data_IF_020136257069
#
_entry.id   IF_020136257069
#
_cell.length_a   1.000
_cell.length_b   1.000
_cell.length_c   1.000
_cell.angle_alpha   90.00
_cell.angle_beta   90.00
_cell.angle_gamma   90.00
#
_symmetry.space_group_name_H-M   'P 1'
#
loop_
_entity.id
_entity.type
_entity.pdbx_description
1 polymer ?
#
# COMPACT_ATOMS: atom_id res chain seq x y z
N UNK A 1 -30.20 -13.12 -35.84
CA UNK A 1 -29.96 -13.38 -34.59
C UNK A 1 -28.32 -14.47 -34.54
N UNK A 2 -27.54 -13.91 -34.34
CA UNK A 2 -26.15 -14.58 -34.33
C UNK A 2 -25.44 -14.66 -32.88
N UNK A 3 -25.84 -15.81 -32.87
CA UNK A 3 -24.76 -16.44 -31.47
C UNK A 3 -23.45 -16.58 -31.42
N UNK A 4 -22.47 -15.75 -31.15
CA UNK A 4 -21.24 -15.12 -31.33
C UNK A 4 -20.94 -14.77 -30.16
N UNK A 5 -21.12 -15.03 -29.17
CA UNK A 5 -20.68 -14.64 -27.90
C UNK A 5 -19.18 -15.47 -27.58
N UNK A 6 -18.45 -15.29 -28.36
CA UNK A 6 -16.99 -15.21 -28.10
C UNK A 6 -16.62 -15.96 -26.54
N UNK A 7 -17.02 -17.48 -26.33
CA UNK A 7 -16.51 -17.70 -24.59
C UNK A 7 -14.90 -17.08 -24.64
N UNK A 8 -15.28 -16.00 -23.35
CA UNK A 8 -14.23 -15.27 -23.00
C UNK A 8 -13.64 -16.29 -22.27
N UNK A 9 -12.23 -16.84 -22.68
CA UNK A 9 -11.20 -17.86 -22.55
C UNK A 9 -10.96 -17.95 -21.16
N UNK A 10 -11.24 -18.67 -20.44
CA UNK A 10 -10.90 -18.80 -18.93
C UNK A 10 -9.52 -18.71 -18.60
N UNK A 11 -9.00 -17.50 -17.97
CA UNK A 11 -7.74 -17.23 -17.69
C UNK A 11 -7.64 -17.75 -15.94
N UNK A 12 -6.57 -19.12 -15.90
CA UNK A 12 -6.64 -19.48 -14.88
C UNK A 12 -5.03 -18.86 -14.13
N UNK A 13 -4.73 -18.54 -12.84
CA UNK A 13 -3.65 -18.20 -12.43
C UNK A 13 -3.00 -20.05 -12.01
N UNK A 14 -1.90 -20.40 -12.23
CA UNK A 14 -0.76 -21.21 -11.45
C UNK A 14 -1.08 -21.29 -9.65
N UNK A 15 -0.48 -22.12 -8.97
CA UNK A 15 -0.76 -22.41 -7.07
C UNK A 15 0.25 -20.95 -7.25
N UNK A 16 1.45 -21.31 -7.38
CA UNK A 16 3.07 -20.21 -7.18
C UNK A 16 2.29 -19.06 -7.41
N UNK A 17 1.18 -18.76 -8.41
CA UNK A 17 0.87 -17.40 -8.65
C UNK A 17 0.10 -16.94 -7.35
N UNK A 18 -0.71 -17.72 -7.32
CA UNK A 18 -1.84 -17.34 -6.14
C UNK A 18 -1.29 -16.94 -4.48
N UNK A 19 0.07 -17.78 -4.80
CA UNK A 19 0.46 -17.66 -3.36
C UNK A 19 2.01 -16.35 -3.03
N UNK A 20 2.16 -16.47 -4.46
CA UNK A 20 3.47 -15.35 -4.41
C UNK A 20 2.90 -13.94 -4.69
N UNK A 21 1.80 -13.89 -5.29
CA UNK A 21 1.71 -12.22 -5.92
C UNK A 21 0.63 -11.62 -4.66
N UNK A 22 -0.15 -12.55 -3.89
CA UNK A 22 -0.95 -11.67 -2.58
C UNK A 22 0.66 -11.45 -1.62
N UNK A 23 2.00 -11.60 -1.70
CA UNK A 23 2.66 -11.36 -0.48
C UNK A 23 3.15 -9.50 -0.72
N UNK A 24 2.92 -9.12 -2.16
CA UNK A 24 2.81 -7.81 -2.02
C UNK A 24 2.07 -7.27 -0.98
N UNK A 25 0.87 -7.64 -0.51
CA UNK A 25 0.33 -6.96 0.41
C UNK A 25 1.05 -7.34 1.76
N UNK A 26 1.74 -8.63 2.19
CA UNK A 26 2.21 -8.73 2.77
C UNK A 26 3.31 -7.40 3.33
N UNK A 27 4.26 -7.17 1.98
CA UNK A 27 5.13 -6.00 2.17
C UNK A 27 4.78 -4.84 2.15
N UNK A 28 3.25 -4.47 2.07
CA UNK A 28 2.99 -3.34 2.28
C UNK A 28 2.62 -3.31 3.60
N UNK A 29 1.79 -4.20 4.26
CA UNK A 29 1.40 -4.04 5.47
C UNK A 29 2.86 -4.71 6.69
N UNK A 30 4.24 -4.80 5.99
CA UNK A 30 4.90 -4.60 7.05
C UNK A 30 5.74 -3.26 7.06
N UNK A 31 5.64 -2.04 6.09
CA UNK A 31 5.33 -0.49 6.11
C UNK A 31 4.39 -0.13 6.82
N UNK A 32 2.94 -0.75 7.04
CA UNK A 32 1.78 -0.29 7.70
C UNK A 32 1.95 -0.44 9.18
N UNK A 33 2.83 -1.44 9.59
CA UNK A 33 3.20 -1.49 11.06
C UNK A 33 3.94 -0.34 11.08
N UNK A 34 4.90 -0.28 10.77
CA UNK A 34 6.39 0.45 10.57
C UNK A 34 5.92 1.72 10.77
N UNK A 35 4.74 2.73 10.14
CA UNK A 35 4.40 4.21 9.94
C UNK A 35 3.20 3.99 10.90
N UNK A 36 2.87 3.44 10.66
CA UNK A 36 0.95 3.91 11.44
C UNK A 36 0.83 3.15 12.74
N UNK A 37 1.43 2.41 13.09
CA UNK A 37 1.54 2.23 14.56
C UNK A 37 2.57 3.05 15.29
N UNK A 38 3.66 3.36 14.65
CA UNK A 38 4.49 3.53 15.69
C UNK A 38 4.71 5.45 15.44
N UNK A 39 4.24 5.58 13.73
CA UNK A 39 4.74 7.30 13.60
C UNK A 39 4.49 8.36 14.29
N UNK A 40 3.14 7.91 14.90
CA UNK A 40 2.91 9.02 15.94
C UNK A 40 3.40 9.43 17.38
N UNK A 41 4.08 8.27 17.59
CA UNK A 41 4.93 7.91 18.80
C UNK A 41 6.22 8.47 18.54
N UNK A 42 6.60 8.08 17.29
CA UNK A 42 7.98 8.52 16.75
C UNK A 42 8.16 10.18 16.86
N UNK A 43 6.67 10.84 16.51
CA UNK A 43 6.82 12.22 16.04
C UNK A 43 7.01 13.29 17.35
N UNK A 44 6.05 12.23 18.09
CA UNK A 44 5.67 12.95 20.16
C UNK A 44 6.93 13.05 20.38
N UNK A 45 7.33 11.34 20.95
CA UNK A 45 8.48 11.14 21.50
C UNK A 45 9.96 11.61 21.02
N UNK A 46 9.99 11.23 19.86
CA UNK A 46 11.34 11.08 19.39
C UNK A 46 12.02 12.79 18.66
N UNK A 47 10.97 12.84 17.87
CA UNK A 47 11.36 14.16 17.43
C UNK A 47 10.32 15.61 18.05
N UNK A 48 9.82 15.22 19.55
CA UNK A 48 9.21 16.49 20.13
C UNK A 48 8.14 17.30 19.22
N UNK A 49 7.21 16.93 18.43
CA UNK A 49 6.81 17.68 17.67
C UNK A 49 4.96 17.47 18.34
N UNK A 50 4.95 17.33 19.68
CA UNK A 50 3.24 17.19 20.42
C UNK A 50 2.86 16.46 19.89
N UNK A 51 2.15 15.50 20.54
CA UNK A 51 1.43 14.40 20.54
C UNK A 51 -0.39 14.75 19.62
N UNK A 52 -0.83 15.69 19.99
CA UNK A 52 -1.74 16.57 18.86
C UNK A 52 -1.38 16.09 17.37
N UNK A 53 -0.55 16.90 17.37
CA UNK A 53 -0.17 17.26 15.82
C UNK A 53 0.69 15.78 14.78
N UNK A 54 1.28 14.89 15.98
CA UNK A 54 1.77 13.54 15.23
C UNK A 54 0.23 13.34 15.06
N UNK A 55 -0.60 12.97 15.93
CA UNK A 55 -2.22 12.78 15.46
C UNK A 55 -3.14 13.24 14.46
N UNK A 56 -2.65 14.54 14.44
CA UNK A 56 -3.51 15.06 13.80
C UNK A 56 -2.85 14.56 11.99
N UNK A 57 -1.44 14.37 11.84
CA UNK A 57 -0.62 14.15 10.43
C UNK A 57 -1.24 12.99 10.00
N UNK A 58 -1.65 11.53 11.05
CA UNK A 58 -1.88 10.62 10.55
C UNK A 58 -3.36 10.79 9.97
N UNK A 59 -4.17 11.27 10.86
CA UNK A 59 -5.63 11.21 10.05
C UNK A 59 -5.17 12.56 8.84
N UNK A 60 -4.84 13.36 8.80
CA UNK A 60 -4.65 14.02 7.61
C UNK A 60 -3.83 13.59 6.31
N UNK A 61 -2.80 12.59 6.72
CA UNK A 61 -2.70 11.53 5.58
C UNK A 61 -3.44 10.55 4.73
N UNK A 62 -4.37 9.94 5.37
CA UNK A 62 -5.47 9.17 5.33
C UNK A 62 -6.52 9.64 4.28
N UNK A 63 -6.52 11.14 4.71
CA UNK A 63 -7.57 11.99 3.02
C UNK A 63 -6.99 11.90 2.22
N UNK A 64 -5.47 12.40 2.17
CA UNK A 64 -4.24 12.50 0.78
C UNK A 64 -4.53 11.04 0.07
N UNK A 65 -4.75 9.74 0.97
CA UNK A 65 -5.19 8.33 0.33
C UNK A 65 -6.18 8.13 -0.78
N UNK A 66 -7.30 9.15 0.11
CA UNK A 66 -8.31 9.37 -0.95
C UNK A 66 -8.19 10.04 -2.34
N UNK A 67 -7.55 10.94 -2.51
CA UNK A 67 -6.71 12.18 -3.74
C UNK A 67 -5.69 11.01 -4.06
N UNK A 68 -4.78 10.58 -4.05
CA UNK A 68 -3.68 9.71 -4.73
C UNK A 68 -4.01 8.63 -5.36
N UNK A 69 -5.02 7.68 -4.85
CA UNK A 69 -5.30 6.27 -4.70
C UNK A 69 -6.07 6.74 -6.72
N UNK A 70 -7.10 7.37 -7.05
CA UNK A 70 -7.35 7.80 -8.08
C UNK A 70 -6.45 8.18 -9.16
N UNK A 71 -5.36 8.98 -8.58
CA UNK A 71 -4.78 9.68 -9.83
C UNK A 71 -3.41 8.65 -10.50
N UNK A 72 -3.26 7.44 -9.11
CA UNK A 72 -2.26 6.33 -8.99
C UNK A 72 -3.01 5.35 -9.57
N UNK A 73 -4.26 5.06 -9.61
CA UNK A 73 -5.00 4.05 -10.56
C UNK A 73 -5.09 4.83 -12.16
N UNK A 74 -5.40 5.86 -12.60
CA UNK A 74 -4.89 6.18 -13.74
C UNK A 74 -3.66 6.38 -14.42
N UNK A 75 -3.33 7.03 -13.66
CA UNK A 75 -1.55 6.34 -14.40
C UNK A 75 -0.85 5.54 -14.43
N UNK A 76 -1.21 4.59 -13.34
CA UNK A 76 -1.47 2.57 -13.90
C UNK A 76 -2.14 2.36 -15.15
N UNK A 77 -3.26 2.57 -15.36
CA UNK A 77 -3.73 2.39 -16.39
C UNK A 77 -3.05 2.81 -17.83
N UNK A 78 -3.08 3.91 -17.82
CA UNK A 78 -1.97 4.47 -19.18
C UNK A 78 -1.09 3.85 -19.01
N UNK A 79 -0.17 2.86 -18.07
CA UNK A 79 1.43 2.51 -18.44
C UNK A 79 0.87 1.76 -19.01
N UNK A 80 1.90 1.14 -20.23
CA UNK A 80 1.66 -0.23 -21.26
C UNK A 80 3.49 -0.38 -21.33
N UNK A 81 4.33 -0.59 -20.62
CA UNK A 81 5.14 -0.50 -21.00
C UNK A 81 6.23 -2.06 -21.39
N UNK A 82 7.06 -2.88 -21.69
CA UNK A 82 7.93 -3.25 -21.48
C UNK A 82 7.70 -4.24 -20.82
N UNK A 83 7.68 -3.86 -19.67
CA UNK A 83 8.10 -4.68 -18.02
C UNK A 83 6.86 -4.93 -17.34
N UNK A 84 5.74 -4.47 -18.32
CA UNK A 84 4.48 -4.71 -17.99
C UNK A 84 3.43 -3.79 -17.53
N UNK A 85 2.64 -3.78 -16.61
CA UNK A 85 1.85 -2.58 -15.97
C UNK A 85 2.27 -2.63 -14.61
N UNK A 86 2.18 -3.80 -14.01
CA UNK A 86 2.44 -4.09 -12.12
C UNK A 86 4.18 -3.61 -11.77
N UNK A 87 4.72 -4.75 -12.76
CA UNK A 87 6.09 -5.14 -11.75
C UNK A 87 6.65 -3.30 -11.51
N UNK A 88 7.29 -2.58 -12.55
CA UNK A 88 7.21 -1.10 -11.98
C UNK A 88 6.74 -0.38 -10.73
N UNK A 89 5.95 -0.47 -10.62
CA UNK A 89 4.83 0.02 -9.77
C UNK A 89 5.40 -0.39 -7.93
N UNK A 90 5.47 -1.93 -8.40
CA UNK A 90 5.74 -2.31 -7.13
C UNK A 90 6.77 -2.30 -6.68
N UNK A 91 7.96 -2.16 -7.43
CA UNK A 91 9.35 -1.47 -7.30
C UNK A 91 9.58 -0.68 -7.07
N UNK A 92 9.25 0.44 -7.48
CA UNK A 92 9.33 1.78 -7.20
C UNK A 92 8.53 2.19 -5.75
N UNK A 93 7.66 2.01 -5.88
CA UNK A 93 6.09 2.25 -4.97
C UNK A 93 7.35 1.32 -3.47
N UNK A 94 7.53 -0.11 -3.49
CA UNK A 94 8.43 -0.24 -2.14
C UNK A 94 9.75 0.37 -2.18
N UNK A 95 10.52 1.26 -3.30
CA UNK A 95 11.52 1.95 -3.09
C UNK A 95 11.45 3.74 -2.12
N UNK A 96 10.18 3.93 -2.45
CA UNK A 96 9.58 5.14 -2.51
C UNK A 96 9.47 5.32 -0.76
N UNK A 97 8.73 4.23 -0.49
CA UNK A 97 8.89 3.86 0.59
C UNK A 97 9.67 3.69 1.55
N UNK A 98 10.88 2.59 1.16
CA UNK A 98 11.76 2.22 2.04
C UNK A 98 12.75 3.61 2.04
N UNK A 99 13.00 4.50 1.06
CA UNK A 99 13.52 5.53 1.20
C UNK A 99 12.87 6.11 2.10
N UNK A 100 11.81 6.93 1.85
CA UNK A 100 11.05 7.44 3.27
C UNK A 100 11.50 7.05 4.37
N UNK A 101 10.87 6.10 4.51
CA UNK A 101 11.07 5.60 5.93
C UNK A 101 12.51 5.72 6.44
N UNK A 102 14.02 5.62 5.76
CA UNK A 102 14.78 5.04 5.98
C UNK A 102 15.28 6.98 6.42
N UNK A 103 15.33 7.54 5.79
CA UNK A 103 15.32 8.96 5.97
C UNK A 103 14.43 9.86 7.09
N UNK A 104 13.38 9.08 7.05
CA UNK A 104 12.39 9.86 8.46
C UNK A 104 12.87 9.10 9.81
N UNK A 105 13.15 7.77 9.94
CA UNK A 105 14.17 7.57 10.91
C UNK A 105 15.15 7.43 11.70
N UNK A 106 15.93 7.40 10.28
CA UNK A 106 17.48 7.49 10.15
C UNK A 106 17.85 8.99 10.28
N UNK A 107 17.21 9.88 9.62
CA UNK A 107 18.40 11.31 9.48
C UNK A 107 17.52 12.25 10.19
N UNK A 108 16.19 12.38 10.19
CA UNK A 108 15.18 13.17 11.13
C UNK A 108 15.37 13.35 12.78
N UNK A 109 16.08 12.19 13.27
CA UNK A 109 16.22 12.83 14.68
C UNK A 109 17.64 13.68 14.91
N UNK A 110 18.43 13.48 13.88
CA UNK A 110 19.70 14.39 13.72
C UNK A 110 19.39 15.80 13.38
N UNK A 111 18.37 16.11 13.37
CA UNK A 111 18.47 17.66 13.13
C UNK A 111 18.16 18.84 14.38
N UNK A 112 18.67 19.43 14.89
CA UNK A 112 19.13 20.23 16.24
C UNK A 112 17.80 20.70 16.62
N UNK A 113 17.60 20.83 18.05
CA UNK A 113 16.31 21.03 18.68
C UNK A 113 15.67 22.50 17.89
N UNK A 114 17.14 23.36 17.52
CA UNK A 114 17.06 25.02 17.43
C UNK A 114 16.22 24.97 16.25
N UNK A 115 15.83 23.64 15.21
CA UNK A 115 15.73 23.59 13.73
C UNK A 115 14.23 23.51 13.84
N UNK A 116 13.35 23.08 14.47
CA UNK A 116 12.12 22.80 15.01
C UNK A 116 11.02 22.64 13.74
N UNK A 117 11.16 23.88 13.44
CA UNK A 117 10.31 23.86 11.74
C UNK A 117 10.95 22.70 10.72
N UNK A 118 12.10 22.41 11.18
CA UNK A 118 12.63 21.33 9.56
C UNK A 118 12.37 20.19 10.08
N UNK A 119 11.84 19.71 11.95
CA UNK A 119 11.56 18.26 11.87
C UNK A 119 10.01 18.50 11.64
N UNK A 120 9.38 19.48 11.15
CA UNK A 120 7.78 19.40 10.94
C UNK A 120 7.64 19.12 9.28
N UNK A 121 8.84 20.25 8.87
CA UNK A 121 8.66 19.91 7.55
C UNK A 121 8.88 18.85 7.13
N UNK A 122 10.00 17.67 7.51
CA UNK A 122 10.95 16.43 7.49
C UNK A 122 9.62 15.74 7.47
N UNK A 123 9.07 15.76 8.70
CA UNK A 123 7.95 15.29 9.17
C UNK A 123 6.67 15.08 8.20
N UNK A 124 6.31 15.40 7.95
CA UNK A 124 5.14 16.08 7.22
C UNK A 124 5.67 15.82 5.54
N UNK A 125 6.54 15.84 4.97
CA UNK A 125 6.89 15.96 3.82
C UNK A 125 7.29 14.24 3.40
N UNK A 126 8.18 13.76 4.06
CA UNK A 126 8.21 12.46 4.43
C UNK A 126 7.20 11.27 4.78
N UNK A 127 6.50 11.82 5.49
CA UNK A 127 4.97 10.99 5.46
C UNK A 127 4.62 11.23 4.21
N UNK A 128 4.30 12.38 3.27
CA UNK A 128 3.89 12.58 2.67
C UNK A 128 4.27 11.74 1.19
N UNK A 129 5.63 11.28 0.79
CA UNK A 129 6.20 11.01 0.34
C UNK A 129 5.93 9.60 0.12
N UNK A 130 6.22 8.59 1.73
CA UNK A 130 5.19 7.40 2.15
C UNK A 130 3.99 6.64 1.74
N UNK A 131 2.90 7.99 1.54
CA UNK A 131 1.73 7.64 1.08
C UNK A 131 1.46 7.37 -0.99
N UNK A 132 2.45 7.97 -0.96
CA UNK A 132 2.40 7.91 -2.43
C UNK A 132 2.82 6.44 -2.83
N UNK A 133 3.82 6.22 -2.50
CA UNK A 133 4.82 4.63 -2.21
C UNK A 133 3.89 3.85 -2.28
N UNK A 134 3.22 3.94 -0.71
CA UNK A 134 1.61 2.92 0.07
C UNK A 134 0.64 2.73 -1.39
N UNK A 135 0.54 3.93 -2.16
CA UNK A 135 -0.55 4.00 -2.97
C UNK A 135 -0.27 3.02 -3.90
N UNK A 136 0.98 2.75 -4.26
CA UNK A 136 1.44 2.74 -5.62
C UNK A 136 1.13 0.74 -4.66
N UNK A 137 1.73 0.75 -4.16
CA UNK A 137 1.56 -1.09 -3.85
C UNK A 137 -0.04 -1.53 -3.23
N UNK A 138 -0.79 -0.89 -2.77
CA UNK A 138 -1.94 -0.89 -2.42
C UNK A 138 -3.21 -1.09 -3.61
N UNK A 139 -2.43 -0.19 -4.83
CA UNK A 139 -3.13 -0.29 -6.38
C UNK A 139 -2.30 -1.24 -7.24
N UNK A 140 -1.86 -1.82 -6.90
CA UNK A 140 -0.94 -3.26 -7.69
C UNK A 140 -1.87 -4.61 -7.22
N UNK A 141 -1.81 -4.38 -5.56
CA UNK A 141 -2.33 -5.47 -4.92
C UNK A 141 -3.83 -6.02 -5.46
N UNK A 142 -4.77 -4.42 -5.76
CA UNK A 142 -5.85 -4.59 -5.83
C UNK A 142 -6.17 -4.89 -7.57
N UNK A 143 -5.39 -3.89 -8.11
CA UNK A 143 -6.06 -4.44 -9.47
C UNK A 143 -4.63 -5.69 -10.54
N UNK A 144 -3.92 -5.89 -9.62
CA UNK A 144 -3.08 -7.33 -10.17
C UNK A 144 -4.23 -8.27 -9.98
N UNK A 145 -5.23 -8.79 -9.36
CA UNK A 145 -5.85 -9.49 -9.32
C UNK A 145 -6.91 -9.75 -10.44
N UNK A 146 -6.96 -9.12 -11.09
CA UNK A 146 -7.67 -8.90 -12.26
C UNK A 146 -7.09 -9.74 -13.78
N UNK A 147 -5.83 -9.61 -13.42
CA UNK A 147 -5.01 -10.11 -14.65
C UNK A 147 -4.54 -11.44 -14.10
N UNK A 148 -4.33 -11.60 -13.33
CA UNK A 148 -3.64 -13.01 -12.51
C UNK A 148 -5.00 -13.97 -13.13
N UNK A 149 -6.22 -14.07 -12.61
CA UNK A 149 -7.14 -14.96 -13.41
C UNK A 149 -8.19 -14.04 -12.96
N UNK A 150 -9.26 -14.68 -14.19
CA UNK A 150 -11.36 -14.63 -14.59
C UNK A 150 -11.94 -15.83 -13.99
N UNK A 151 -11.26 -16.83 -13.33
CA UNK A 151 -12.02 -17.48 -12.96
C UNK A 151 -12.34 -17.36 -11.65
N UNK A 152 -13.86 -17.49 -11.36
CA UNK A 152 -14.57 -17.29 -10.14
C UNK A 152 -14.54 -18.37 -8.84
N UNK A 153 -14.01 -19.44 -9.69
CA UNK A 153 -13.32 -20.53 -8.21
C UNK A 153 -11.99 -20.08 -7.74
N UNK A 154 -11.07 -19.69 -8.77
CA UNK A 154 -9.73 -19.10 -8.12
C UNK A 154 -10.01 -17.63 -7.62
N UNK A 155 -10.42 -17.25 -7.08
CA UNK A 155 -10.90 -15.27 -6.53
C UNK A 155 -10.95 -15.61 -5.20
N UNK A 156 -11.67 -16.80 -4.60
CA UNK A 156 -11.59 -16.55 -3.11
C UNK A 156 -10.60 -17.21 -2.23
N UNK A 157 -9.61 -18.23 -3.31
CA UNK A 157 -8.62 -18.67 -3.15
C UNK A 157 -7.03 -17.44 -2.82
N UNK A 158 -7.86 -16.44 -3.89
CA UNK A 158 -6.64 -15.46 -3.76
C UNK A 158 -6.67 -14.52 -2.52
N UNK A 159 -7.68 -14.37 -2.34
CA UNK A 159 -8.12 -13.51 -1.24
C UNK A 159 -7.56 -14.19 0.26
N UNK A 160 -7.69 -15.73 0.68
CA UNK A 160 -7.29 -15.84 1.37
C UNK A 160 -5.91 -15.75 1.49
N UNK A 161 -5.24 -16.39 0.31
CA UNK A 161 -3.50 -15.93 0.17
C UNK A 161 -3.32 -14.49 0.55
N UNK A 162 -4.25 -13.45 0.07
CA UNK A 162 -4.16 -12.11 0.17
C UNK A 162 -3.85 -11.78 2.01
N UNK A 163 -5.30 -11.89 2.44
CA UNK A 163 -5.01 -12.81 3.91
C UNK A 163 -4.08 -12.84 4.44
N UNK A 164 -3.67 -13.89 4.52
CA UNK A 164 -2.53 -14.61 4.90
C UNK A 164 -1.08 -14.00 5.15
N UNK A 165 -0.78 -13.35 3.28
CA UNK A 165 0.16 -12.49 3.25
C UNK A 165 0.34 -10.99 4.39
N UNK A 166 -0.62 -10.44 4.30
CA UNK A 166 -1.02 -9.18 5.34
C UNK A 166 -0.62 -9.75 6.50
N UNK A 167 -0.87 -10.41 7.09
CA UNK A 167 -1.09 -11.14 8.82
C UNK A 167 0.00 -11.32 8.77
N UNK A 168 1.19 -11.97 7.48
CA UNK A 168 2.31 -12.53 8.10
C UNK A 168 3.32 -11.72 8.23
N UNK A 169 2.85 -10.46 7.26
CA UNK A 169 3.77 -9.09 7.08
C UNK A 169 3.31 -8.12 8.59
N UNK A 170 2.07 -8.15 9.12
CA UNK A 170 1.37 -7.60 10.15
C UNK A 170 1.98 -8.27 11.08
N UNK A 171 1.96 -9.50 11.85
CA UNK A 171 2.44 -10.02 12.72
C UNK A 171 3.81 -10.45 12.95
N UNK A 172 4.66 -10.72 11.93
CA UNK A 172 6.20 -10.46 11.97
C UNK A 172 6.41 -9.49 12.92
N UNK A 173 6.17 -8.48 12.37
CA UNK A 173 6.63 -6.77 12.44
C UNK A 173 6.18 -6.42 13.84
N UNK A 174 4.31 -7.24 14.33
CA UNK A 174 4.26 -6.69 15.66
C UNK A 174 4.64 -7.33 16.80
N UNK A 175 5.31 -8.50 16.14
CA UNK A 175 6.08 -9.27 17.36
C UNK A 175 7.37 -9.04 17.47
N UNK A 176 8.06 -8.56 16.52
CA UNK A 176 9.63 -8.28 16.23
C UNK A 176 9.88 -6.63 16.88
N UNK A 177 8.59 -6.25 17.15
CA UNK A 177 8.97 -4.63 17.65
C UNK A 177 9.36 -4.38 18.90
N UNK A 178 8.12 -5.17 20.04
CA UNK A 178 8.64 -5.51 21.35
C UNK A 178 9.72 -5.96 21.63
N UNK A 179 10.16 -7.34 20.96
CA UNK A 179 11.26 -7.35 21.69
C UNK A 179 12.58 -6.59 21.11
N UNK A 180 12.48 -5.83 20.27
CA UNK A 180 14.11 -5.04 19.96
C UNK A 180 13.89 -3.52 20.56
N UNK A 181 12.51 -3.45 21.37
CA UNK A 181 12.31 -1.75 22.07
C UNK A 181 12.85 -2.56 23.66
N UNK A 182 12.87 -3.87 23.67
CA UNK A 182 13.34 -3.93 24.96
C UNK A 182 15.21 -3.80 25.19
N UNK A 183 15.68 -3.64 24.28
CA UNK A 183 17.15 -3.47 23.63
C UNK A 183 17.98 -1.99 23.83
N UNK A 184 16.36 -1.30 24.03
CA UNK A 184 17.14 0.29 24.15
C UNK A 184 16.23 1.04 25.59
N UNK A 185 17.22 1.89 26.03
CA UNK A 185 16.96 2.65 27.13
C UNK A 185 15.94 3.77 26.59
N UNK A 186 14.62 3.36 27.13
CA UNK A 186 13.52 4.22 26.63
C UNK A 186 12.62 3.84 25.49
N UNK A 187 12.83 2.63 25.54
CA UNK A 187 11.97 1.71 24.49
C UNK A 187 11.31 2.15 23.20
N UNK A 188 10.34 1.98 23.22
CA UNK A 188 9.68 2.74 21.87
C UNK A 188 9.37 4.29 21.39
N UNK A 189 10.38 5.07 22.64
CA UNK A 189 10.67 6.47 22.81
C UNK A 189 12.26 6.83 22.36
N UNK A 190 13.11 5.64 22.06
CA UNK A 190 14.34 5.89 21.65
C UNK A 190 14.17 5.87 20.25
N UNK A 191 15.26 6.83 19.58
CA UNK A 191 15.71 7.02 18.06
C UNK A 191 16.50 5.76 17.74
N UNK A 192 17.45 5.05 18.72
CA UNK A 192 17.31 4.35 18.41
C UNK A 192 16.79 2.56 17.63
N UNK A 193 15.89 2.90 18.23
CA UNK A 193 15.06 1.16 18.25
C UNK A 193 13.99 1.82 16.92
N UNK A 194 13.79 3.19 16.58
CA UNK A 194 13.40 2.98 15.16
C UNK A 194 14.05 2.83 13.82
N UNK A 195 15.84 2.97 14.34
CA UNK A 195 16.99 3.27 13.23
C UNK A 195 17.25 1.95 13.32
N UNK A 196 17.03 0.91 14.32
CA UNK A 196 17.18 -0.55 13.95
C UNK A 196 15.91 -1.09 13.44
N UNK A 197 14.83 -0.74 13.61
CA UNK A 197 13.63 -1.74 13.11
C UNK A 197 13.20 -1.02 11.86
N UNK A 198 13.68 -0.18 11.70
CA UNK A 198 13.28 0.09 10.42
C UNK A 198 14.19 -0.34 8.93
N UNK A 199 15.49 -0.69 9.21
CA UNK A 199 16.45 -1.67 7.52
C UNK A 199 15.67 -3.03 8.14
N UNK A 200 15.31 -3.45 9.39
CA UNK A 200 14.90 -4.83 9.20
C UNK A 200 13.41 -5.19 8.40
N UNK A 201 12.27 -4.24 8.66
CA UNK A 201 11.40 -4.49 8.16
C UNK A 201 10.97 -3.73 6.62
N UNK A 202 12.47 -3.02 6.26
CA UNK A 202 12.61 -2.77 4.76
C UNK A 202 13.25 -3.93 3.96
N UNK A 203 13.81 -4.63 4.73
CA UNK A 203 14.32 -5.62 4.03
C UNK A 203 13.68 -6.97 4.14
N UNK A 204 13.07 -7.28 4.62
CA UNK A 204 11.55 -7.55 5.28
C UNK A 204 10.71 -7.64 3.46
N UNK A 205 10.43 -6.20 3.65
CA UNK A 205 9.44 -5.63 2.60
C UNK A 205 9.42 -6.25 1.33
N UNK A 206 11.70 -5.48 0.97
CA UNK A 206 11.61 -5.70 -0.10
C UNK A 206 11.67 -7.29 -1.08
N UNK A 207 12.44 -8.53 0.21
CA UNK A 207 12.15 -9.78 0.20
C UNK A 207 10.63 -10.09 -0.51
N UNK A 208 9.94 -9.96 0.19
CA UNK A 208 8.23 -10.47 0.02
C UNK A 208 7.91 -9.51 -0.99
N UNK A 209 8.29 -8.25 -1.55
CA UNK A 209 7.81 -7.60 -3.10
C UNK A 209 8.54 -8.33 -4.55
N UNK A 210 9.70 -8.38 -4.34
CA UNK A 210 10.89 -9.45 -4.82
C UNK A 210 9.86 -11.08 -5.41
N UNK A 211 9.18 -11.86 -4.33
CA UNK A 211 8.71 -12.86 -4.57
C UNK A 211 7.43 -13.07 -5.43
N UNK A 212 6.85 -11.13 -4.74
CA UNK A 212 5.26 -11.01 -5.21
C UNK A 212 5.57 -10.66 -6.95
N UNK A 213 6.73 -9.72 -7.57
CA UNK A 213 7.06 -9.48 -8.62
C UNK A 213 7.59 -11.06 -9.48
N UNK A 214 7.75 -12.01 -9.23
CA UNK A 214 8.05 -13.12 -9.39
C UNK A 214 6.90 -14.23 -9.83
N UNK A 215 5.81 -13.66 -8.69
CA UNK A 215 4.33 -14.28 -9.04
C UNK A 215 3.37 -13.76 -9.91
N UNK A 216 3.40 -12.49 -10.30
CA UNK A 216 2.86 -12.18 -11.20
C UNK A 216 3.84 -11.78 -12.54
N UNK A 217 4.69 -12.28 -12.53
CA UNK A 217 5.81 -12.04 -13.94
C UNK A 217 5.10 -12.73 -15.42
N UNK A 218 5.06 -13.58 -15.47
CA UNK A 218 4.40 -14.11 -16.56
C UNK A 218 3.11 -13.54 -16.80
N UNK A 219 1.87 -13.55 -16.37
CA UNK A 219 0.64 -12.74 -16.13
C UNK A 219 0.70 -11.32 -16.70
N UNK A 220 1.65 -10.54 -15.91
CA UNK A 220 1.83 -8.62 -16.18
C UNK A 220 2.31 -8.36 -17.52
N UNK A 221 1.85 -8.59 -18.51
CA UNK A 221 2.14 -8.76 -20.64
C UNK A 221 0.57 -7.98 -20.80
N UNK A 222 0.49 -7.51 -21.58
CA UNK A 222 -0.29 -6.64 -22.71
C UNK A 222 -1.90 -7.85 -22.57
N UNK A 223 -1.33 -9.50 -23.01
CA UNK A 223 -2.09 -10.25 -23.71
C UNK A 223 -3.00 -10.08 -21.97
N UNK A 224 -2.99 -10.10 -21.44
CA UNK A 224 -3.59 -10.57 -20.07
C UNK A 224 -4.38 -9.36 -19.64
N UNK A 225 -4.06 -8.13 -20.17
CA UNK A 225 -4.96 -7.15 -20.11
C UNK A 225 -6.21 -6.78 -20.60
N UNK A 226 -7.45 -6.54 -19.90
CA UNK A 226 -8.34 -6.66 -20.24
C UNK A 226 -9.56 -7.90 -20.46
N UNK A 227 -8.70 -9.00 -20.44
CA UNK A 227 -9.73 -10.37 -20.60
C UNK A 227 -11.25 -10.31 -19.83
N UNK A 228 -11.65 -9.65 -20.58
CA UNK A 228 -13.15 -9.95 -20.17
C UNK A 228 -14.00 -8.44 -20.14
N UNK A 229 -13.52 -7.35 -20.50
CA UNK A 229 -13.87 -6.24 -20.71
C UNK A 229 -13.46 -5.66 -22.72
N UNK A 230 -14.57 -5.28 -22.72
CA UNK A 230 -14.10 -4.22 -24.22
C UNK A 230 -13.11 -3.31 -23.93
N UNK A 231 -12.05 -2.91 -25.14
CA UNK A 231 -10.98 -1.99 -24.97
C UNK A 231 -11.45 -0.72 -24.16
N UNK A 232 -10.91 -0.15 -23.64
CA UNK A 232 -11.20 0.55 -22.36
C UNK A 232 -11.28 1.68 -22.84
N UNK A 233 -12.26 2.46 -23.91
CA UNK A 233 -12.61 3.82 -24.25
C UNK A 233 -11.77 4.73 -23.40
N UNK A 234 -10.59 5.95 -23.05
CA UNK A 234 -9.92 6.74 -22.58
C UNK A 234 -11.77 7.67 -22.04
N UNK A 235 -12.02 6.73 -20.78
CA UNK A 235 -13.11 7.41 -19.78
C UNK A 235 -12.74 8.75 -19.26
N UNK A 236 -13.06 10.05 -19.43
CA UNK A 236 -12.41 11.54 -18.88
C UNK A 236 -13.12 11.38 -17.88
N UNK A 237 -12.50 12.28 -16.52
CA UNK A 237 -12.94 11.92 -15.11
C UNK A 237 -14.37 12.58 -15.16
N UNK A 238 -14.96 13.42 -15.96
CA UNK A 238 -15.95 13.85 -15.20
C UNK A 238 -17.05 12.27 -15.88
N UNK A 239 -16.75 11.65 -16.83
CA UNK A 239 -17.44 10.29 -17.13
C UNK A 239 -17.70 9.74 -15.65
N UNK A 240 -16.60 9.29 -15.11
CA UNK A 240 -16.23 8.33 -13.80
C UNK A 240 -17.38 9.40 -12.72
N UNK A 241 -17.75 10.58 -12.80
CA UNK A 241 -18.50 11.32 -11.65
C UNK A 241 -19.95 11.40 -12.21
N UNK A 242 -20.09 11.11 -13.39
CA UNK A 242 -21.13 10.97 -14.07
C UNK A 242 -21.30 9.59 -13.44
N UNK A 243 -21.07 8.60 -13.75
CA UNK A 243 -21.54 6.85 -13.26
C UNK A 243 -21.87 6.63 -11.84
N UNK A 244 -20.97 7.55 -11.19
CA UNK A 244 -20.87 7.18 -9.70
C UNK A 244 -22.04 8.19 -9.03
N UNK A 245 -22.32 9.08 -9.98
CA UNK A 245 -24.18 9.99 -9.43
C UNK A 245 -25.03 8.86 -9.94
N UNK A 246 -25.09 8.32 -11.55
CA UNK A 246 -26.03 7.51 -11.61
C UNK A 246 -25.95 6.40 -10.78
N UNK A 247 -25.17 5.73 -10.36
CA UNK A 247 -25.15 4.37 -9.50
C UNK A 247 -25.42 4.14 -8.15
N UNK A 248 -26.55 4.29 -7.53
CA UNK A 248 -26.97 4.24 -6.41
C UNK A 248 -26.11 3.21 -5.54
N UNK A 249 -26.37 1.01 -5.75
CA UNK A 249 -25.23 0.60 -5.38
C UNK A 249 -24.15 0.83 -5.06
N UNK A 250 -23.26 1.45 -5.97
CA UNK A 250 -22.20 1.99 -6.27
C UNK A 250 -21.49 3.24 -4.64
N UNK A 251 -22.77 4.08 -5.01
CA UNK A 251 -22.13 5.26 -4.17
C UNK A 251 -22.33 4.97 -2.62
N UNK A 252 -23.25 3.30 -2.29
CA UNK A 252 -23.24 2.93 -1.34
C UNK A 252 -22.31 1.97 -0.92
N UNK A 253 -21.64 1.63 -1.63
CA UNK A 253 -20.39 0.53 -1.29
C UNK A 253 -19.03 1.35 -0.78
N UNK A 254 -19.15 2.58 -1.80
CA UNK A 254 -18.19 4.08 -1.58
C UNK A 254 -18.26 4.39 0.24
N UNK A 255 -19.70 4.81 0.66
CA UNK A 255 -19.76 5.06 1.50
C UNK A 255 -19.46 4.11 2.73
N UNK A 256 -19.75 3.15 2.40
CA UNK A 256 -19.25 1.34 3.53
C UNK A 256 -18.04 1.75 3.95
N UNK A 257 -17.34 1.56 2.41
CA UNK A 257 -15.61 1.38 2.38
C UNK A 257 -15.15 3.03 3.17
N UNK A 258 -15.36 3.75 2.62
CA UNK A 258 -15.01 5.25 3.38
C UNK A 258 -15.37 5.24 5.09
N UNK A 259 -16.20 4.60 5.43
CA UNK A 259 -16.95 4.26 6.89
C UNK A 259 -16.04 3.11 7.69
N UNK A 260 -15.52 2.13 6.91
CA UNK A 260 -14.40 1.26 7.62
C UNK A 260 -13.27 1.88 7.53
N UNK A 261 -13.05 2.42 6.26
CA UNK A 261 -11.33 3.16 6.78
C UNK A 261 -11.45 4.01 7.77
N UNK A 262 -12.19 4.93 7.89
CA UNK A 262 -12.50 5.84 9.41
C UNK A 262 -12.56 5.01 10.81
N UNK A 263 -13.06 3.96 10.67
CA UNK A 263 -13.44 3.19 12.13
C UNK A 263 -11.90 2.74 12.36
N UNK A 264 -11.28 2.07 11.13
CA UNK A 264 -10.14 1.16 11.45
C UNK A 264 -9.20 2.53 12.13
N UNK A 265 -8.85 3.84 11.20
CA UNK A 265 -8.21 4.97 11.68
C UNK A 265 -8.50 5.62 13.06
N UNK A 266 -9.65 5.56 13.41
CA UNK A 266 -10.18 5.88 15.19
C UNK A 266 -9.40 4.57 15.43
N UNK A 267 -10.05 3.84 15.62
CA UNK A 267 -9.17 2.34 16.50
C UNK A 267 -7.70 2.08 16.37
N UNK A 268 -7.44 2.55 15.60
CA UNK A 268 -5.73 2.42 15.78
C UNK A 268 -4.88 3.75 16.64
N UNK A 269 -5.80 4.88 16.88
CA UNK A 269 -5.14 5.84 17.12
C UNK A 269 -5.76 6.19 18.76
N UNK A 270 -6.84 5.23 19.02
CA UNK A 270 -6.64 4.96 20.38
C UNK A 270 -5.78 3.86 21.23
#
# INVERSE_FOLDING_TARGET
MSENAKASSVNRAKLYQLVLFPLNNGATNVYYVLVLSYIATFGSNVLALGTLFASVMVTAMRLCDAITDPIIGALMDRTNGKFGKFRPFMAIGNLIMAASILVLYGITPMIPDTMMWARYAAFVGLYFVWVIGYTFQTSCTRSGQTVLTNDPKQRPLFTIFNTVGSLLGMGVMQFLAPILAKNYEGGYSSAGFFRTLAPVGIVMSIALTILAIIGIWEKDQPKYFGIGGEKTEKVKVSEYLQIIRENKPMQRLMIAGAGTKLALSIANNT
#
